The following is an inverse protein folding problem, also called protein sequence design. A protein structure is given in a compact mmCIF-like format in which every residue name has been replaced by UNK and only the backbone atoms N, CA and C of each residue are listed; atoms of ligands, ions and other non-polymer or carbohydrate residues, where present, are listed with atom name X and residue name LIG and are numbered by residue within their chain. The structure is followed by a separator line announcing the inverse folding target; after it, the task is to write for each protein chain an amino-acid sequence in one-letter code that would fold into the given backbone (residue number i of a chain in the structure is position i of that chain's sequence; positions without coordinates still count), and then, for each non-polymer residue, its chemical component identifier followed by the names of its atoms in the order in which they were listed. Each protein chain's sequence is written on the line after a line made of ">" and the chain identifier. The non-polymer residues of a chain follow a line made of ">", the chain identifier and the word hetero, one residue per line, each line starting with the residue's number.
data_IF_442587100519
#
_entry.id   IF_442587100519
#
_cell.length_a   1.000
_cell.length_b   1.000
_cell.length_c   1.000
_cell.angle_alpha   90.00
_cell.angle_beta   90.00
_cell.angle_gamma   90.00
#
_symmetry.space_group_name_H-M   'P 1'
#
loop_
_entity.id
_entity.type
_entity.pdbx_description
1 polymer ?
#
# COMPACT_ATOMS: atom_id res chain seq x y z
N UNK A 1 47.12 0.51 4.65
CA UNK A 1 46.14 1.16 3.17
C UNK A 1 45.00 0.48 3.54
N UNK A 2 43.72 0.64 4.11
CA UNK A 2 42.26 0.28 4.30
C UNK A 2 41.47 0.91 3.35
N UNK A 3 41.12 -0.24 2.05
CA UNK A 3 40.20 -0.25 1.04
C UNK A 3 38.97 0.23 1.45
N UNK A 4 38.32 1.73 1.08
CA UNK A 4 37.45 2.36 1.22
C UNK A 4 36.28 1.23 0.24
N UNK A 5 34.99 0.89 1.05
CA UNK A 5 33.60 0.19 0.32
C UNK A 5 33.19 1.36 -0.35
N UNK A 6 33.29 1.09 -1.37
CA UNK A 6 32.94 1.83 -2.51
C UNK A 6 30.59 1.57 -2.34
N UNK A 7 30.91 3.22 -2.06
CA UNK A 7 28.62 3.07 -1.74
C UNK A 7 28.25 2.47 -2.69
N UNK A 8 27.43 1.71 -3.05
CA UNK A 8 26.50 1.06 -4.14
C UNK A 8 25.38 2.24 -4.68
N UNK A 9 25.80 2.63 -5.44
CA UNK A 9 24.62 3.67 -5.86
C UNK A 9 23.39 3.02 -6.56
N UNK A 10 22.39 2.84 -5.72
CA UNK A 10 21.07 1.99 -5.92
C UNK A 10 20.53 3.29 -7.16
N UNK A 11 20.80 2.69 -8.45
CA UNK A 11 20.06 2.91 -9.68
C UNK A 11 18.28 2.16 -9.22
N UNK A 12 17.21 3.63 -9.58
CA UNK A 12 15.75 3.32 -9.16
C UNK A 12 15.53 2.35 -10.19
N UNK A 13 15.92 1.21 -10.56
CA UNK A 13 14.65 0.38 -12.25
C UNK A 13 14.53 -0.38 -11.27
N UNK A 14 12.53 -0.09 -11.27
CA UNK A 14 11.99 -1.04 -10.39
C UNK A 14 11.76 -1.68 -8.94
N UNK A 15 11.68 -0.98 -7.83
CA UNK A 15 11.82 -0.81 -6.41
C UNK A 15 10.50 -1.90 -6.57
N UNK A 16 9.85 -1.94 -7.55
CA UNK A 16 8.18 -3.30 -7.31
C UNK A 16 8.30 -4.14 -8.72
N UNK A 17 8.60 -5.24 -8.43
CA UNK A 17 8.34 -6.96 -9.14
C UNK A 17 7.72 -7.48 -8.35
N UNK A 18 6.29 -6.57 -8.39
CA UNK A 18 5.13 -7.30 -7.88
C UNK A 18 4.46 -8.06 -9.08
N UNK A 19 4.29 -9.80 -9.23
CA UNK A 19 3.50 -10.02 -9.76
C UNK A 19 1.88 -10.26 -9.29
N UNK A 20 1.32 -10.06 -8.67
CA UNK A 20 0.21 -9.89 -8.03
C UNK A 20 -0.87 -9.45 -9.33
N UNK A 21 -1.93 -9.84 -9.04
CA UNK A 21 -3.14 -9.26 -9.81
C UNK A 21 -3.24 -7.43 -9.79
N UNK A 22 -3.01 -7.14 -8.77
CA UNK A 22 -3.33 -5.66 -8.84
C UNK A 22 -2.29 -4.66 -10.03
N UNK A 23 -2.21 -4.09 -9.70
CA UNK A 23 -1.86 -2.69 -10.75
C UNK A 23 -0.48 -2.22 -9.98
N UNK A 24 0.21 -2.94 -9.09
CA UNK A 24 1.71 -2.61 -8.62
C UNK A 24 2.75 -2.99 -9.68
N UNK A 25 2.65 -3.06 -11.03
CA UNK A 25 3.49 -2.77 -11.97
C UNK A 25 3.36 -1.58 -13.02
N UNK A 26 2.61 -1.21 -12.18
CA UNK A 26 2.04 0.18 -12.96
C UNK A 26 2.97 1.71 -12.56
N UNK A 27 3.52 1.43 -11.08
CA UNK A 27 4.24 2.32 -10.36
C UNK A 27 5.49 2.21 -11.10
N UNK A 28 5.89 3.39 -11.42
CA UNK A 28 6.94 4.10 -11.76
C UNK A 28 7.55 4.74 -10.67
N UNK A 29 8.91 4.58 -10.85
CA UNK A 29 9.73 5.12 -10.08
C UNK A 29 9.74 6.35 -9.37
N UNK A 30 9.90 7.36 -10.85
CA UNK A 30 9.48 8.47 -10.66
C UNK A 30 8.13 8.80 -9.43
N UNK A 31 7.28 8.12 -9.86
CA UNK A 31 6.00 8.23 -9.06
C UNK A 31 6.41 7.88 -7.55
N UNK A 32 6.82 7.06 -7.28
CA UNK A 32 7.30 6.32 -5.71
C UNK A 32 8.26 7.30 -5.38
N UNK A 33 9.34 8.23 -5.86
CA UNK A 33 9.71 8.84 -5.28
C UNK A 33 8.88 10.21 -5.11
N UNK A 34 7.97 10.71 -5.80
CA UNK A 34 7.22 11.81 -5.50
C UNK A 34 6.40 11.82 -4.41
N UNK A 35 5.40 10.03 -4.52
CA UNK A 35 4.97 10.22 -3.27
C UNK A 35 5.32 9.93 -1.85
N UNK A 36 6.96 9.40 -1.87
CA UNK A 36 7.63 9.57 -0.22
C UNK A 36 7.62 11.08 -0.20
N UNK A 37 8.36 11.79 -1.28
CA UNK A 37 8.35 13.77 -0.95
C UNK A 37 7.36 14.51 -0.59
N UNK A 38 6.34 13.87 -1.03
CA UNK A 38 4.94 14.44 -0.59
C UNK A 38 4.76 14.34 0.58
N UNK A 39 5.01 12.60 0.89
CA UNK A 39 4.51 12.50 2.55
C UNK A 39 5.67 12.94 3.58
N UNK A 40 6.43 12.98 3.37
CA UNK A 40 7.70 13.09 4.30
C UNK A 40 7.25 14.60 4.39
N UNK A 41 7.23 15.15 3.73
CA UNK A 41 6.24 17.17 3.80
C UNK A 41 5.23 17.17 4.84
N UNK A 42 4.50 15.71 4.96
CA UNK A 42 3.65 16.31 5.87
C UNK A 42 3.56 16.33 7.26
N UNK A 43 2.94 16.83 8.19
CA UNK A 43 2.77 16.71 9.81
C UNK A 43 2.49 15.38 10.38
N UNK A 44 2.77 14.81 11.56
CA UNK A 44 2.36 13.63 12.19
C UNK A 44 0.97 13.18 11.63
N UNK A 45 0.11 13.77 12.52
CA UNK A 45 -1.41 13.66 11.83
C UNK A 45 -2.08 13.84 10.35
N UNK A 46 -1.21 14.52 9.94
CA UNK A 46 -1.39 14.66 8.06
C UNK A 46 -1.07 13.19 7.56
N UNK A 47 0.20 12.63 8.10
CA UNK A 47 0.56 11.35 7.50
C UNK A 47 -0.81 10.68 8.12
N UNK A 48 -1.06 10.45 9.10
CA UNK A 48 -2.43 9.29 8.79
C UNK A 48 -3.21 10.04 8.70
N UNK A 49 -4.16 10.88 8.84
CA UNK A 49 -5.01 11.40 7.51
C UNK A 49 -4.79 10.73 5.93
N UNK A 50 -3.77 10.99 5.64
CA UNK A 50 -3.03 10.66 4.19
C UNK A 50 -3.21 9.21 3.83
N UNK A 51 -2.35 8.09 5.23
CA UNK A 51 -3.00 6.56 5.20
C UNK A 51 -4.65 6.06 5.07
N UNK A 52 -5.14 7.06 6.04
CA UNK A 52 -6.58 6.78 5.68
C UNK A 52 -7.23 6.76 4.57
N UNK A 53 -6.97 8.22 3.81
CA UNK A 53 -7.42 8.03 2.74
C UNK A 53 -7.41 7.76 1.68
N UNK A 54 -5.97 6.53 1.61
CA UNK A 54 -5.50 5.32 0.83
C UNK A 54 -6.00 4.07 1.00
N UNK A 55 -6.27 3.60 2.02
CA UNK A 55 -7.30 2.47 2.71
C UNK A 55 -8.67 2.52 2.68
N UNK A 56 -9.12 1.89 1.81
CA UNK A 56 -10.57 1.30 1.65
C UNK A 56 -11.18 -0.07 2.10
N UNK A 57 -11.64 -0.17 3.34
CA UNK A 57 -12.92 -0.87 3.67
C UNK A 57 -14.37 -1.08 2.53
N UNK A 58 -14.13 -2.32 2.51
CA UNK A 58 -14.99 -3.07 1.36
C UNK A 58 -15.53 -4.36 1.72
N UNK A 59 -16.74 -4.12 1.58
CA UNK A 59 -17.56 -5.67 2.30
C UNK A 59 -17.55 -6.91 1.44
N UNK A 60 -17.56 -7.70 1.84
CA UNK A 60 -17.00 -9.02 0.93
C UNK A 60 -18.79 -9.05 0.32
N UNK A 61 -18.49 -9.20 -0.77
CA UNK A 61 -19.94 -9.35 -1.94
C UNK A 61 -19.46 -10.94 -2.12
N UNK A 62 -20.41 -11.91 -1.44
CA UNK A 62 -20.63 -13.35 -1.66
C UNK A 62 -20.91 -13.42 -2.67
N UNK A 63 -20.38 -14.18 -3.38
CA UNK A 63 -21.16 -15.42 -5.35
C UNK A 63 -21.89 -15.94 -5.12
N UNK A 64 -22.40 -16.59 -3.58
CA UNK A 64 -23.27 -17.58 -3.88
C UNK A 64 -24.67 -17.20 -2.71
N UNK A 65 -25.47 -16.44 -2.89
CA UNK A 65 -26.93 -16.21 -2.16
C UNK A 65 -27.31 -17.14 -1.55
N UNK A 66 -27.09 -18.20 -0.80
CA UNK A 66 -27.29 -19.07 -0.58
C UNK A 66 -27.43 -19.31 0.92
N UNK A 67 -29.08 -18.89 1.83
CA UNK A 67 -29.46 -18.89 3.13
C UNK A 67 -28.36 -19.27 3.73
N UNK A 68 -27.48 -18.33 4.04
CA UNK A 68 -27.07 -17.66 5.68
C UNK A 68 -27.91 -16.63 6.42
N UNK A 69 -29.09 -17.34 7.05
CA UNK A 69 -29.62 -16.81 8.14
C UNK A 69 -27.93 -16.37 8.95
N UNK A 70 -27.70 -14.83 9.88
CA UNK A 70 -26.54 -14.55 10.18
C UNK A 70 -25.33 -14.40 9.12
N UNK A 71 -25.25 -12.66 9.18
CA UNK A 71 -24.32 -11.90 8.43
C UNK A 71 -22.90 -12.08 9.59
N UNK A 72 -22.97 -12.04 10.50
CA UNK A 72 -22.03 -12.34 11.33
C UNK A 72 -21.24 -13.67 11.49
N UNK A 73 -21.78 -14.52 11.36
CA UNK A 73 -20.90 -16.09 11.19
C UNK A 73 -19.48 -16.38 10.37
N UNK A 74 -19.33 -15.27 9.53
CA UNK A 74 -18.52 -15.68 8.54
C UNK A 74 -17.22 -14.50 9.46
N UNK A 75 -15.92 -15.42 9.86
CA UNK A 75 -14.41 -14.77 10.39
C UNK A 75 -13.77 -13.86 9.62
N UNK A 76 -14.58 -13.07 8.28
CA UNK A 76 -14.08 -12.18 7.47
C UNK A 76 -15.14 -11.25 7.35
N UNK A 77 -15.47 -10.27 7.77
CA UNK A 77 -16.63 -9.08 7.09
C UNK A 77 -16.15 -7.90 6.37
N UNK A 78 -14.77 -7.65 5.91
CA UNK A 78 -14.63 -6.82 5.26
C UNK A 78 -13.05 -7.03 4.28
N UNK A 79 -12.86 -6.91 2.96
CA UNK A 79 -11.87 -6.63 2.62
C UNK A 79 -11.03 -5.12 2.58
N UNK A 80 -9.62 -4.78 2.71
CA UNK A 80 -9.12 -3.91 2.65
C UNK A 80 -8.59 -3.68 1.23
N UNK A 81 -9.25 -2.59 0.40
CA UNK A 81 -8.04 -1.79 -0.67
C UNK A 81 -7.46 -1.00 -0.43
N UNK A 82 -5.78 -0.88 -1.06
CA UNK A 82 -4.91 0.04 -1.11
C UNK A 82 -4.86 0.67 -2.10
N UNK A 83 -4.55 1.90 -2.63
CA UNK A 83 -4.98 3.05 -3.22
C UNK A 83 -3.32 4.10 -3.36
N UNK A 84 -2.61 4.01 -3.89
CA UNK A 84 -1.66 4.91 -4.32
C UNK A 84 -1.93 5.87 -5.61
N UNK A 85 -1.54 7.29 -5.51
CA UNK A 85 -1.37 8.33 -6.76
C UNK A 85 -0.80 7.38 -7.93
N UNK A 86 -1.17 6.62 -9.04
CA UNK A 86 -0.42 6.63 -10.38
C UNK A 86 -0.41 8.20 -11.21
N UNK A 87 -0.10 8.02 -12.28
CA UNK A 87 0.84 8.73 -13.31
C UNK A 87 -0.66 9.99 -13.33
N UNK A 88 -1.73 9.23 -14.11
CA UNK A 88 -3.06 9.70 -14.50
C UNK A 88 -3.91 9.61 -13.48
N UNK A 89 -4.26 8.07 -12.70
CA UNK A 89 -4.85 7.72 -11.88
C UNK A 89 -4.97 7.40 -10.72
N UNK A 90 -5.57 7.12 -9.76
CA UNK A 90 -5.18 5.99 -8.63
C UNK A 90 -5.20 4.94 -8.90
N UNK A 91 -4.07 4.01 -8.59
CA UNK A 91 -3.67 2.56 -8.47
C UNK A 91 -3.78 1.75 -7.48
N UNK A 92 -5.13 0.41 -7.71
CA UNK A 92 -5.34 -0.13 -6.87
C UNK A 92 -3.78 -1.25 -6.79
N UNK A 93 -3.15 -1.24 -5.50
CA UNK A 93 -1.77 -2.07 -5.04
C UNK A 93 -2.28 -2.51 -4.08
N UNK A 94 -1.43 -4.03 -3.90
CA UNK A 94 -1.01 -4.99 -2.62
C UNK A 94 -0.55 -4.53 -1.59
N UNK A 95 -0.96 -5.02 -0.35
CA UNK A 95 -0.60 -4.56 0.84
C UNK A 95 0.77 -4.50 1.07
N UNK A 96 1.40 -5.24 0.50
CA UNK A 96 3.12 -5.47 0.72
C UNK A 96 3.86 -3.96 -0.29
N UNK A 97 3.08 -3.95 -1.36
CA UNK A 97 3.66 -2.55 -2.22
C UNK A 97 3.71 -1.44 -1.60
N UNK A 98 2.54 -1.16 -1.19
CA UNK A 98 1.68 -0.26 -0.15
C UNK A 98 2.33 0.09 1.12
N UNK A 99 3.09 -1.00 1.76
CA UNK A 99 4.08 -0.59 3.07
C UNK A 99 5.65 -0.34 2.66
N UNK A 100 5.95 -1.31 0.70
CA UNK A 100 7.39 -0.91 0.66
C UNK A 100 7.23 0.42 0.57
N UNK A 101 6.10 0.60 -0.04
CA UNK A 101 5.66 2.55 -0.37
C UNK A 101 6.11 3.34 0.69
N UNK A 102 5.65 3.55 1.74
CA UNK A 102 5.76 4.08 2.71
C UNK A 102 6.59 3.78 4.11
N UNK A 103 7.28 2.61 3.87
CA UNK A 103 8.23 1.92 5.02
C UNK A 103 7.45 1.69 6.55
N UNK A 104 6.25 1.13 6.00
CA UNK A 104 5.19 0.68 6.87
C UNK A 104 5.66 -0.81 7.77
N UNK A 105 5.47 -0.79 8.86
CA UNK A 105 5.59 -2.41 9.77
C UNK A 105 4.54 -2.60 9.49
N UNK A 106 3.86 -3.97 9.65
CA UNK A 106 2.36 -4.72 9.26
C UNK A 106 1.50 -4.03 10.73
N UNK A 107 2.16 -4.02 12.11
CA UNK A 107 2.04 -3.30 13.01
C UNK A 107 1.53 -1.85 12.80
N UNK A 108 2.12 -1.12 12.22
CA UNK A 108 1.52 0.34 12.58
C UNK A 108 0.63 0.20 11.33
N UNK A 109 0.53 -0.75 10.33
CA UNK A 109 -0.39 -0.23 9.27
C UNK A 109 -1.79 -0.87 10.51
N UNK A 110 -1.92 -2.01 10.96
CA UNK A 110 -2.68 -3.00 11.60
C UNK A 110 -3.67 -1.74 12.99
N UNK A 111 -2.74 -0.76 13.25
CA UNK A 111 -2.96 0.37 14.22
C UNK A 111 -3.83 1.20 13.25
N UNK A 112 -3.51 1.57 12.04
CA UNK A 112 -4.57 2.73 11.43
C UNK A 112 -5.83 2.16 11.15
N UNK A 113 -6.09 0.62 11.17
CA UNK A 113 -6.81 0.10 10.23
C UNK A 113 -8.15 -0.24 11.36
N UNK A 114 -7.39 -0.36 12.86
CA UNK A 114 -8.43 -0.98 14.04
C UNK A 114 -8.51 0.41 15.08
#
# INVERSE_FOLDING_TARGET
>A
MKKAKTVTECTPESLVVCKCSYECQKLTVNRIVMTRKQFASLRYKQQADYFLSRISLISIQRRRKEKQEIPDSSRRQCSIKYTVPGEENLLLVCKQSFMRLFSLSNSRLQNLIE
#
